data_IF_384571467979
#
_entry.id   IF_384571467979
#
_cell.length_a   1.000
_cell.length_b   1.000
_cell.length_c   1.000
_cell.angle_alpha   90.00
_cell.angle_beta   90.00
_cell.angle_gamma   90.00
#
_symmetry.space_group_name_H-M   'P 1'
#
loop_
_entity.id
_entity.type
_entity.pdbx_description
1 polymer ?
#
# COMPACT_ATOMS: atom_id res chain seq x y z
N UNK A 1 0.67 -0.07 -7.99
CA UNK A 1 -0.27 0.94 -7.73
C UNK A 1 1.15 2.19 -7.07
N UNK A 2 0.71 3.44 -6.85
CA UNK A 2 1.57 4.29 -6.54
C UNK A 2 0.87 4.92 -5.46
N UNK A 3 2.40 5.97 -4.54
CA UNK A 3 1.49 6.29 -3.41
C UNK A 3 1.83 8.06 -3.89
N UNK A 4 0.42 8.32 -3.20
CA UNK A 4 -0.10 10.06 -3.12
C UNK A 4 1.39 10.84 -3.08
N UNK A 5 1.32 12.32 -3.99
CA UNK A 5 3.13 12.80 -3.86
C UNK A 5 3.43 12.23 -4.48
N UNK A 6 4.28 11.25 -4.98
CA UNK A 6 5.19 10.85 -5.31
C UNK A 6 4.83 10.69 -6.93
N UNK A 7 6.16 11.21 -8.26
CA UNK A 7 6.42 11.09 -9.32
C UNK A 7 6.31 9.32 -9.47
N UNK A 8 6.38 8.79 -10.66
CA UNK A 8 5.70 7.62 -11.04
C UNK A 8 6.66 7.28 -12.44
N UNK A 9 7.50 6.18 -12.44
CA UNK A 9 8.08 6.37 -13.57
C UNK A 9 8.00 5.17 -14.43
N UNK A 10 7.62 5.55 -15.76
CA UNK A 10 7.07 4.69 -16.92
C UNK A 10 7.85 4.29 -17.44
N UNK A 11 8.21 2.86 -18.28
CA UNK A 11 9.64 2.34 -18.74
C UNK A 11 8.78 1.47 -19.58
N UNK A 12 8.82 1.68 -21.18
CA UNK A 12 8.14 1.13 -22.56
C UNK A 12 9.23 0.44 -23.09
N UNK A 13 9.92 -0.65 -22.85
CA UNK A 13 10.66 -1.18 -23.85
C UNK A 13 10.40 -1.66 -24.87
N UNK A 14 11.14 -1.09 -25.93
CA UNK A 14 10.87 -1.87 -27.14
C UNK A 14 12.27 -0.94 -28.43
N UNK A 15 12.65 -1.72 -28.99
CA UNK A 15 14.04 -1.84 -29.50
C UNK A 15 13.23 -0.90 -31.21
N UNK A 16 12.03 -1.43 -31.41
CA UNK A 16 11.58 -0.87 -32.77
C UNK A 16 11.11 0.16 -33.09
N UNK A 17 10.71 1.61 -32.02
CA UNK A 17 10.08 2.50 -32.19
C UNK A 17 11.16 3.10 -32.25
N UNK A 18 10.93 4.32 -33.38
CA UNK A 18 11.17 5.05 -33.50
C UNK A 18 11.02 6.68 -32.38
N UNK A 19 9.40 6.62 -31.67
CA UNK A 19 9.34 7.67 -30.60
C UNK A 19 8.22 6.82 -29.93
N UNK A 20 7.89 7.03 -28.87
CA UNK A 20 7.13 6.32 -28.05
C UNK A 20 6.64 7.96 -27.07
N UNK A 21 5.21 7.86 -27.12
CA UNK A 21 4.54 8.74 -26.30
C UNK A 21 3.42 7.83 -25.57
N UNK A 22 3.48 8.32 -23.94
CA UNK A 22 2.83 7.73 -23.11
C UNK A 22 1.58 8.80 -22.88
N UNK A 23 0.52 8.09 -23.33
CA UNK A 23 -1.25 9.05 -22.96
C UNK A 23 -1.55 8.49 -21.66
N UNK A 24 -1.58 9.35 -20.38
CA UNK A 24 -2.65 8.82 -19.39
C UNK A 24 -4.41 9.76 -19.43
N UNK A 25 -4.69 9.32 -18.95
CA UNK A 25 -6.50 9.63 -19.02
C UNK A 25 -6.89 9.53 -16.70
N UNK A 26 -7.63 10.26 -16.33
CA UNK A 26 -8.57 9.84 -15.42
C UNK A 26 -9.56 9.36 -16.46
N UNK A 27 -10.75 8.29 -15.12
CA UNK A 27 -11.88 7.61 -15.54
C UNK A 27 -12.51 8.87 -15.92
N UNK A 28 -13.29 8.90 -17.30
CA UNK A 28 -14.22 9.92 -17.74
C UNK A 28 -13.62 10.89 -18.45
N UNK A 29 -12.12 11.18 -17.98
CA UNK A 29 -11.16 12.43 -18.15
C UNK A 29 -10.68 12.87 -19.94
N UNK A 30 -10.10 13.87 -19.48
CA UNK A 30 -9.23 14.12 -21.04
C UNK A 30 -7.73 13.40 -20.95
N UNK A 31 -7.07 13.09 -21.69
CA UNK A 31 -5.92 12.23 -21.72
C UNK A 31 -5.16 13.56 -22.36
N UNK A 32 -4.02 13.26 -21.89
CA UNK A 32 -2.96 14.11 -21.34
C UNK A 32 -1.69 12.72 -22.02
N UNK A 33 -0.67 13.80 -22.92
CA UNK A 33 0.32 13.01 -23.58
C UNK A 33 1.98 13.48 -22.74
N UNK A 34 2.15 12.49 -22.65
CA UNK A 34 3.91 12.46 -21.86
C UNK A 34 5.06 12.39 -23.15
N UNK A 35 5.74 13.22 -23.23
CA UNK A 35 6.98 12.80 -24.06
C UNK A 35 7.70 12.08 -22.93
N UNK A 36 8.53 11.00 -23.93
CA UNK A 36 9.59 9.91 -23.41
C UNK A 36 10.69 10.23 -23.50
N UNK A 37 11.94 9.90 -22.98
CA UNK A 37 13.29 9.96 -23.21
C UNK A 37 13.78 8.52 -23.87
N UNK A 38 14.94 8.10 -24.38
CA UNK A 38 15.17 7.26 -24.17
C UNK A 38 16.07 6.35 -23.82
N UNK A 39 16.09 5.73 -22.57
CA UNK A 39 17.27 5.21 -21.92
C UNK A 39 17.76 4.35 -21.96
N UNK A 40 18.57 3.28 -22.26
CA UNK A 40 19.00 2.28 -22.40
C UNK A 40 18.05 1.07 -23.47
N UNK A 41 17.13 0.31 -22.69
CA UNK A 41 16.24 -0.07 -23.43
C UNK A 41 15.10 0.07 -23.19
N UNK A 42 14.86 1.18 -22.59
CA UNK A 42 13.31 1.69 -22.57
C UNK A 42 12.84 3.24 -22.80
N UNK A 43 11.57 3.35 -23.06
CA UNK A 43 11.46 4.67 -23.10
C UNK A 43 10.65 5.00 -21.68
N UNK A 44 11.33 6.07 -21.22
CA UNK A 44 11.06 6.60 -20.08
C UNK A 44 10.12 7.68 -20.15
N UNK A 45 9.36 7.88 -19.47
CA UNK A 45 8.23 8.89 -19.01
C UNK A 45 8.16 9.34 -17.49
N UNK A 46 8.22 10.29 -16.65
CA UNK A 46 7.61 10.60 -15.36
C UNK A 46 6.13 11.28 -15.41
N UNK A 47 5.49 10.44 -14.75
CA UNK A 47 3.87 10.78 -14.68
C UNK A 47 4.04 11.26 -13.08
N UNK A 48 2.87 13.09 -13.25
CA UNK A 48 2.82 13.17 -12.15
C UNK A 48 2.48 13.08 -11.41
N UNK A 49 2.83 13.53 -10.13
CA UNK A 49 2.35 12.99 -8.60
C UNK A 49 0.79 13.17 -8.77
N UNK A 50 0.30 11.83 -7.82
CA UNK A 50 -1.40 12.10 -7.75
C UNK A 50 -1.45 12.81 -6.63
N UNK A 51 -2.67 13.72 -6.42
CA UNK A 51 -3.03 14.73 -4.99
C UNK A 51 -4.23 13.55 -4.33
N UNK A 52 -4.57 12.88 -5.06
CA UNK A 52 -5.81 12.05 -4.28
C UNK A 52 -6.04 10.67 -4.55
N UNK A 53 -7.05 10.08 -3.47
CA UNK A 53 -6.64 8.67 -4.04
C UNK A 53 -7.49 8.63 -5.64
N UNK A 54 -6.88 8.07 -6.12
CA UNK A 54 -7.52 7.89 -7.45
C UNK A 54 -7.08 6.84 -8.68
N UNK A 55 -7.38 5.93 -9.65
CA UNK A 55 -7.07 5.40 -10.44
C UNK A 55 -6.89 5.94 -12.05
N UNK A 56 -5.87 5.73 -12.56
CA UNK A 56 -5.83 6.34 -13.84
C UNK A 56 -5.71 5.73 -14.62
N UNK A 57 -5.49 5.33 -16.32
CA UNK A 57 -5.22 4.78 -17.25
C UNK A 57 -4.63 5.38 -18.03
N UNK A 58 -2.97 4.38 -18.34
CA UNK A 58 -1.94 5.05 -19.25
C UNK A 58 -1.88 4.10 -20.20
N UNK A 59 -1.58 4.79 -21.53
CA UNK A 59 -1.25 3.82 -22.79
C UNK A 59 0.32 3.89 -22.87
N UNK A 60 0.46 3.37 -23.90
CA UNK A 60 1.99 3.85 -24.62
C UNK A 60 1.43 3.84 -26.35
N UNK A 61 2.07 4.66 -27.02
CA UNK A 61 1.76 5.08 -28.67
C UNK A 61 3.21 4.89 -28.80
N UNK A 62 3.14 3.68 -29.96
CA UNK A 62 4.43 3.67 -30.58
C UNK A 62 4.65 4.03 -32.40
N UNK A 63 5.13 4.83 -32.58
CA UNK A 63 5.76 5.19 -34.01
C UNK A 63 6.92 4.65 -34.62
N UNK A 64 7.23 4.34 -35.75
CA UNK A 64 8.13 3.79 -36.48
C UNK A 64 7.61 3.61 -37.67
N UNK A 65 8.18 2.90 -38.26
CA UNK A 65 8.33 2.89 -39.97
C UNK A 65 7.19 1.93 -40.55
N UNK A 66 6.39 1.46 -39.52
CA UNK A 66 4.95 0.90 -39.64
C UNK A 66 4.17 1.66 -39.47
N UNK A 67 2.75 0.76 -39.27
CA UNK A 67 1.22 1.95 -38.54
C UNK A 67 1.73 2.00 -37.42
N UNK A 68 1.69 2.91 -36.68
CA UNK A 68 1.44 3.40 -35.57
C UNK A 68 0.84 2.45 -34.54
N UNK A 69 1.39 2.39 -33.65
CA UNK A 69 0.37 1.21 -32.60
C UNK A 69 0.04 1.78 -31.42
N UNK A 70 -0.76 1.38 -30.43
CA UNK A 70 -1.26 1.90 -29.40
C UNK A 70 -1.32 0.40 -28.54
N UNK A 71 -0.88 0.48 -26.74
CA UNK A 71 -0.98 -0.57 -25.81
C UNK A 71 -2.65 0.09 -25.53
N UNK A 72 -2.73 -1.44 -24.85
CA UNK A 72 -4.29 -1.29 -24.19
C UNK A 72 -4.13 -0.10 -22.97
N UNK A 73 -5.06 -0.01 -22.34
CA UNK A 73 -4.66 1.08 -21.23
C UNK A 73 -4.74 -0.09 -20.06
N UNK A 74 -3.38 0.71 -19.36
CA UNK A 74 -3.19 0.17 -18.46
C UNK A 74 -3.43 0.75 -17.32
N UNK A 75 -4.38 0.16 -15.77
CA UNK A 75 -4.95 0.88 -14.56
C UNK A 75 -3.54 1.23 -13.87
N UNK A 76 -3.60 2.44 -13.06
CA UNK A 76 -2.33 2.74 -12.02
C UNK A 76 -3.45 3.57 -10.86
N UNK A 77 -3.48 2.61 -10.14
CA UNK A 77 -3.81 3.06 -8.55
C UNK A 77 -3.05 3.97 -7.56
N UNK A 78 -3.54 4.97 -7.23
CA UNK A 78 -2.74 5.80 -6.41
C UNK A 78 -3.58 5.82 -4.81
N UNK A 79 -2.71 5.69 -3.86
CA UNK A 79 -3.61 5.35 -2.38
C UNK A 79 -2.41 5.90 -1.25
N UNK A 80 -2.91 6.51 -0.48
CA UNK A 80 -2.25 7.10 0.69
C UNK A 80 -1.14 5.68 1.01
N UNK A 81 0.14 6.42 1.61
CA UNK A 81 1.68 5.67 1.67
C UNK A 81 1.13 5.07 3.30
N UNK A 82 0.52 3.55 2.85
CA UNK A 82 -0.15 3.13 4.44
C UNK A 82 0.75 2.27 5.47
N UNK A 83 1.94 1.52 4.40
CA UNK A 83 2.61 0.84 4.81
C UNK A 83 3.32 0.68 6.44
N UNK A 84 3.83 2.29 6.17
CA UNK A 84 4.38 2.48 7.93
C UNK A 84 3.00 2.90 8.75
N UNK A 85 2.19 3.42 8.34
CA UNK A 85 1.00 3.77 9.40
C UNK A 85 0.46 1.68 9.75
N UNK A 86 0.23 1.12 8.94
CA UNK A 86 0.10 -0.31 9.20
C UNK A 86 1.23 -0.89 10.40
N UNK A 87 2.61 -0.23 9.64
CA UNK A 87 3.17 -1.13 10.75
C UNK A 87 3.50 -0.74 12.01
N UNK A 88 3.11 0.62 12.17
CA UNK A 88 2.55 1.48 13.63
C UNK A 88 1.86 0.63 14.04
N UNK A 89 0.76 0.92 13.56
CA UNK A 89 -0.74 0.33 14.02
C UNK A 89 -0.55 -1.25 14.64
N UNK A 90 0.48 -2.24 14.05
CA UNK A 90 0.69 -3.16 13.98
C UNK A 90 1.11 -3.47 15.60
N UNK A 91 2.27 -2.72 15.36
CA UNK A 91 3.23 -2.47 16.60
C UNK A 91 2.25 -2.19 18.03
N UNK A 92 1.67 -1.42 17.75
CA UNK A 92 0.61 -0.76 19.12
C UNK A 92 -0.40 -2.33 18.73
N UNK A 93 -0.40 -2.50 18.37
CA UNK A 93 -1.86 -3.83 18.39
C UNK A 93 -1.20 -4.79 19.29
N UNK A 94 -0.02 -4.78 18.91
CA UNK A 94 0.81 -6.37 19.44
C UNK A 94 1.06 -6.32 20.99
N UNK A 95 1.06 -4.42 21.44
CA UNK A 95 1.27 -4.57 22.80
C UNK A 95 0.25 -4.31 23.59
N UNK A 96 -0.53 -3.73 22.95
CA UNK A 96 -1.99 -4.24 23.82
C UNK A 96 -2.52 -5.22 23.92
N UNK A 97 -2.48 -6.56 22.86
CA UNK A 97 -2.25 -7.97 23.15
C UNK A 97 -1.61 -8.32 24.55
N UNK A 98 -0.35 -7.83 24.31
CA UNK A 98 1.06 -8.82 25.02
C UNK A 98 0.38 -8.00 27.10
N UNK A 99 -0.23 -6.85 26.84
CA UNK A 99 -0.58 -6.33 28.37
C UNK A 99 -1.80 -6.73 28.36
N UNK A 100 -2.59 -7.14 27.45
CA UNK A 100 -3.98 -7.47 27.78
C UNK A 100 -3.76 -9.36 28.97
N UNK A 101 -2.65 -9.97 27.89
CA UNK A 101 -2.36 -11.31 28.28
C UNK A 101 -1.81 -11.53 29.63
N UNK A 102 -1.02 -10.20 29.54
CA UNK A 102 -0.07 -10.48 31.03
C UNK A 102 -1.48 -9.87 31.98
N UNK A 103 -2.17 -9.26 31.77
CA UNK A 103 -2.99 -9.14 32.55
C UNK A 103 -4.06 -10.05 33.21
N UNK A 104 -4.67 -10.90 32.08
CA UNK A 104 -5.12 -12.00 32.29
C UNK A 104 -4.46 -13.51 33.19
N UNK A 105 -3.35 -13.34 32.76
CA UNK A 105 -2.44 -14.08 33.67
C UNK A 105 -2.54 -13.91 35.23
N UNK A 106 -1.73 -12.94 35.43
CA UNK A 106 -1.92 -11.92 36.84
C UNK A 106 -3.69 -12.75 37.51
N UNK A 107 -4.30 -11.88 36.85
CA UNK A 107 -6.13 -12.21 37.45
C UNK A 107 -6.13 -13.81 37.52
N UNK A 108 -5.83 -14.44 36.35
CA UNK A 108 -5.50 -15.88 36.98
C UNK A 108 -4.73 -16.33 38.06
N UNK A 109 -3.66 -16.24 37.74
CA UNK A 109 -3.05 -16.61 39.07
C UNK A 109 -3.16 -15.55 41.06
N UNK A 110 -3.77 -14.31 40.51
CA UNK A 110 -4.01 -13.73 42.00
C UNK A 110 -5.01 -14.55 42.99
N UNK A 111 -5.40 -15.10 42.46
CA UNK A 111 -6.19 -16.16 43.03
C UNK A 111 -6.59 -16.70 44.12
N UNK A 112 -6.34 -17.53 44.31
CA UNK A 112 -6.32 -17.70 45.23
C UNK A 112 -6.07 -17.49 46.40
N UNK A 113 -6.51 -17.02 46.61
CA UNK A 113 -6.07 -16.26 47.43
C UNK A 113 -6.71 -16.85 49.08
N UNK A 114 -6.68 -16.82 49.36
CA UNK A 114 -6.71 -17.03 49.84
C UNK A 114 -7.35 -17.75 50.43
N UNK A 115 -7.40 -18.21 51.02
CA UNK A 115 -7.81 -18.91 51.80
C UNK A 115 -8.98 -18.55 51.91
N UNK A 116 -9.78 -19.16 52.74
CA UNK A 116 -11.14 -19.19 52.68
C UNK A 116 -11.17 -19.07 54.16
N UNK A 117 -11.17 -17.47 54.20
CA UNK A 117 -11.50 -17.30 55.73
C UNK A 117 -12.36 -17.96 57.15
N UNK A 118 -13.19 -18.54 55.99
CA UNK A 118 -14.11 -19.27 56.67
C UNK A 118 -13.92 -21.00 57.09
N UNK A 119 -13.09 -21.42 56.01
CA UNK A 119 -12.17 -22.49 56.26
C UNK A 119 -11.44 -22.74 57.95
N UNK A 120 -10.87 -21.73 57.93
CA UNK A 120 -9.91 -21.79 59.35
C UNK A 120 -11.04 -21.54 60.24
N UNK A 121 -11.65 -20.66 60.26
CA UNK A 121 -12.48 -20.25 61.13
C UNK A 121 -13.75 -21.46 61.29
N UNK A 122 -14.17 -22.56 60.16
CA UNK A 122 -14.72 -23.83 60.83
C UNK A 122 -13.89 -24.81 61.46
N UNK A 123 -12.63 -24.81 60.92
CA UNK A 123 -11.92 -25.65 61.38
C UNK A 123 -11.49 -25.28 63.40
N UNK A 124 -11.45 -24.15 63.28
CA UNK A 124 -11.26 -23.61 65.12
C UNK A 124 -12.67 -24.04 65.69
N UNK A 125 -13.94 -24.50 64.81
CA UNK A 125 -15.08 -24.07 65.88
C UNK A 125 -15.28 -25.77 66.58
N UNK A 126 -14.77 -26.85 65.26
CA UNK A 126 -15.20 -27.83 65.52
C UNK A 126 -13.67 -28.22 66.40
#
# INVERSE_FOLDING_TARGET
SREIGETTKLCVPTIAAENVVIEWREPAGQAYELETTQNNQCWEAELPAALTESTIEWRAVLDGEGPQQTTPWFPLASAEPSWEANETALMLQSIAHIIFFFGLVVLVRKPKPKEDPYKDYLEENI
#
